data_IF_545366497334
#
_entry.id   IF_545366497334
#
_cell.length_a   1.000
_cell.length_b   1.000
_cell.length_c   1.000
_cell.angle_alpha   90.00
_cell.angle_beta   90.00
_cell.angle_gamma   90.00
#
_symmetry.space_group_name_H-M   'P 1'
#
loop_
_entity.id
_entity.type
_entity.pdbx_description
1 polymer ?
#
# COMPACT_ATOMS: atom_id res chain seq x y z
N UNK A 1 -11.07 -3.51 12.77
CA UNK A 1 -11.76 -3.58 11.38
C UNK A 1 -11.10 -4.92 10.92
N UNK A 2 -11.70 -5.37 10.45
CA UNK A 2 -10.63 -6.62 9.20
C UNK A 2 -11.21 -6.84 8.11
N UNK A 3 -10.67 -7.58 6.92
CA UNK A 3 -10.94 -7.84 5.86
C UNK A 3 -10.14 -8.49 5.58
N UNK A 4 -10.25 -9.43 4.56
CA UNK A 4 -9.72 -11.16 4.08
C UNK A 4 -9.82 -11.16 2.66
N UNK A 5 -8.91 -11.58 2.34
CA UNK A 5 -8.68 -11.57 0.68
C UNK A 5 -7.77 -13.00 -0.17
N UNK A 6 -7.75 -13.38 -1.14
CA UNK A 6 -6.91 -14.44 -1.44
C UNK A 6 -5.97 -13.65 -2.63
N UNK A 7 -4.53 -14.36 -2.35
CA UNK A 7 -3.40 -13.13 -3.33
C UNK A 7 -2.33 -14.29 -2.94
N UNK A 8 -2.10 -14.18 -4.27
CA UNK A 8 -0.33 -15.00 -4.48
C UNK A 8 -0.23 -16.13 -3.80
N UNK A 9 -1.46 -17.57 -3.59
CA UNK A 9 -1.72 -18.12 -3.60
C UNK A 9 -1.68 -18.67 -1.98
N UNK A 10 -1.92 -17.58 -1.58
CA UNK A 10 -2.74 -17.92 0.26
C UNK A 10 -3.80 -16.96 0.28
N UNK A 11 -4.38 -17.25 1.56
CA UNK A 11 -5.23 -15.90 2.21
C UNK A 11 -5.05 -15.46 3.03
N UNK A 12 -4.93 -14.28 3.29
CA UNK A 12 -4.15 -13.05 3.90
C UNK A 12 -5.65 -12.54 4.62
N UNK A 13 -5.37 -12.29 5.91
CA UNK A 13 -6.28 -11.28 6.67
C UNK A 13 -5.99 -9.77 7.25
N UNK A 14 -6.08 -8.50 6.76
CA UNK A 14 -5.92 -7.41 7.33
C UNK A 14 -6.25 -6.90 8.78
N UNK A 15 -5.95 -6.62 9.27
CA UNK A 15 -6.65 -6.10 10.50
C UNK A 15 -6.14 -4.55 10.90
N UNK A 16 -7.17 -3.87 11.18
CA UNK A 16 -7.05 -2.18 11.88
C UNK A 16 -7.15 -1.72 12.97
N UNK A 17 -6.15 -1.78 13.69
CA UNK A 17 -6.73 -1.60 15.06
C UNK A 17 -5.28 -1.59 16.15
N UNK A 18 -5.35 -0.64 17.36
CA UNK A 18 -4.23 -0.01 18.29
C UNK A 18 -3.74 -1.21 19.09
N UNK A 19 -4.33 -2.64 19.00
CA UNK A 19 -3.78 -3.96 19.47
C UNK A 19 -3.65 -4.95 18.03
N UNK A 20 -2.70 -5.34 17.66
CA UNK A 20 -2.58 -6.14 16.68
C UNK A 20 -2.08 -7.79 17.24
N UNK A 21 -2.16 -8.03 18.29
CA UNK A 21 -1.14 -9.22 18.95
C UNK A 21 -2.76 -10.60 19.21
N UNK A 22 -3.39 -9.95 18.95
CA UNK A 22 -4.72 -11.17 18.89
C UNK A 22 -5.45 -11.52 17.80
N UNK A 23 -4.75 -12.26 16.60
CA UNK A 23 -5.19 -12.67 15.48
C UNK A 23 -5.46 -14.20 16.23
N UNK A 24 -6.27 -14.99 16.49
CA UNK A 24 -6.81 -16.19 16.77
C UNK A 24 -6.53 -17.29 15.18
N UNK A 25 -5.52 -17.87 15.01
CA UNK A 25 -5.80 -18.88 13.66
C UNK A 25 -4.88 -18.60 12.69
N UNK A 26 -4.05 -17.64 12.25
CA UNK A 26 -3.40 -17.15 11.43
C UNK A 26 -2.02 -17.32 12.21
N UNK A 27 -0.77 -17.09 11.08
CA UNK A 27 0.47 -16.57 11.36
C UNK A 27 0.80 -15.04 11.08
N UNK A 28 0.77 -14.45 11.87
CA UNK A 28 1.56 -12.81 11.63
C UNK A 28 2.29 -12.99 11.33
N UNK A 29 2.11 -12.00 10.13
CA UNK A 29 3.55 -11.55 9.26
C UNK A 29 4.27 -10.49 9.16
N UNK A 30 3.27 -9.44 9.21
CA UNK A 30 3.67 -7.69 9.56
C UNK A 30 2.81 -6.56 10.05
N UNK A 31 3.25 -6.12 10.65
CA UNK A 31 2.90 -4.62 11.32
C UNK A 31 3.31 -3.17 10.47
N UNK A 32 1.91 -2.64 9.81
CA UNK A 32 2.12 -1.57 9.11
C UNK A 32 1.96 -0.62 9.63
N UNK A 33 2.85 0.28 9.91
CA UNK A 33 1.88 1.65 10.89
C UNK A 33 2.91 2.16 11.29
N UNK A 34 2.86 3.64 12.02
CA UNK A 34 1.44 4.01 12.48
C UNK A 34 0.40 4.08 11.40
N UNK A 35 -0.74 4.54 11.02
CA UNK A 35 -1.31 4.60 9.56
C UNK A 35 -1.80 5.96 9.96
N UNK A 36 -1.75 7.05 9.46
CA UNK A 36 -2.07 8.36 9.94
C UNK A 36 -3.56 8.70 9.34
N UNK A 37 -4.65 8.74 10.12
CA UNK A 37 -6.19 8.68 10.29
C UNK A 37 -6.53 9.73 11.52
N UNK A 38 -7.85 10.26 10.88
CA UNK A 38 -8.25 11.12 11.73
C UNK A 38 -9.61 10.38 12.67
N UNK A 39 -9.30 10.46 13.65
CA UNK A 39 -10.23 10.08 14.89
C UNK A 39 -11.83 10.31 14.46
N UNK A 40 -12.19 11.12 14.41
CA UNK A 40 -13.46 11.34 13.85
C UNK A 40 -14.34 11.63 12.59
N UNK A 41 -13.27 10.40 11.76
CA UNK A 41 -13.76 10.08 10.21
C UNK A 41 -14.10 8.53 10.56
N UNK A 42 -14.96 8.58 9.46
CA UNK A 42 -15.53 7.01 9.09
C UNK A 42 -14.41 6.30 7.59
N UNK A 43 -13.86 5.36 7.69
CA UNK A 43 -13.03 4.75 7.00
C UNK A 43 -14.09 3.61 6.35
N UNK A 44 -13.83 2.96 4.86
CA UNK A 44 -13.58 2.25 4.65
C UNK A 44 -12.36 1.41 3.73
N UNK A 45 -12.01 -0.06 3.95
CA UNK A 45 -10.97 -0.53 3.54
C UNK A 45 -11.26 -1.00 2.36
N UNK A 46 -10.25 -0.88 1.55
CA UNK A 46 -9.92 -1.72 0.08
C UNK A 46 -8.66 -2.40 0.35
N UNK A 47 -8.14 -3.49 0.35
CA UNK A 47 -7.44 -4.44 0.30
C UNK A 47 -7.65 -5.49 -0.59
N UNK A 48 -5.79 -5.04 -1.80
CA UNK A 48 -5.97 -5.73 -3.04
C UNK A 48 -4.29 -6.47 -2.75
N UNK A 49 -4.12 -6.89 -3.88
CA UNK A 49 -2.55 -7.67 -4.48
C UNK A 49 -2.11 -6.79 -5.50
N UNK A 50 -1.08 -6.58 -5.34
CA UNK A 50 -0.51 -5.89 -6.89
C UNK A 50 0.96 -6.80 -6.92
N UNK A 51 1.02 -6.95 -8.52
CA UNK A 51 2.26 -7.50 -9.44
C UNK A 51 2.67 -6.65 -9.97
N UNK A 52 3.87 -6.46 -10.30
CA UNK A 52 4.78 -5.44 -11.54
C UNK A 52 6.30 -6.25 -11.68
N UNK A 53 6.77 -6.03 -12.79
CA UNK A 53 7.62 -6.94 -13.81
C UNK A 53 8.61 -5.59 -13.26
N UNK A 54 9.94 -6.25 -13.14
CA UNK A 54 10.99 -4.78 -13.29
C UNK A 54 11.20 -4.09 -14.19
N UNK A 55 11.06 -2.43 -14.23
CA UNK A 55 10.69 -1.60 -14.09
C UNK A 55 9.41 -1.19 -14.61
N UNK A 56 8.49 -1.68 -14.57
CA UNK A 56 6.82 -1.88 -14.52
C UNK A 56 6.53 -0.72 -13.40
N UNK A 57 5.82 0.22 -13.95
CA UNK A 57 5.52 1.49 -12.90
C UNK A 57 3.80 1.56 -13.37
N UNK A 58 3.40 1.90 -12.14
CA UNK A 58 1.90 2.93 -11.81
C UNK A 58 1.67 4.18 -12.31
N UNK A 59 0.72 4.39 -12.95
CA UNK A 59 0.33 5.61 -13.26
C UNK A 59 0.24 6.78 -12.19
N UNK A 60 0.55 7.97 -12.23
CA UNK A 60 0.86 8.66 -11.34
C UNK A 60 -0.53 8.78 -10.79
N UNK A 61 -1.24 8.94 -9.69
CA UNK A 61 -2.11 9.05 -9.05
C UNK A 61 -2.33 9.71 -7.82
N UNK A 62 -3.34 9.53 -7.01
CA UNK A 62 -3.25 9.69 -5.38
C UNK A 62 -5.06 9.07 -4.73
N UNK A 63 -4.55 8.73 -3.96
CA UNK A 63 -5.57 8.17 -3.09
C UNK A 63 -6.58 9.01 -1.65
N UNK A 64 -7.88 8.78 -2.34
CA UNK A 64 -8.58 9.97 -0.93
C UNK A 64 -8.48 9.11 0.25
N UNK A 65 -7.36 9.24 0.41
CA UNK A 65 -7.09 8.25 2.32
C UNK A 65 -5.48 7.72 2.49
N UNK A 66 -5.45 7.32 3.04
CA UNK A 66 -3.75 6.67 2.96
C UNK A 66 -3.84 4.92 2.87
N UNK A 67 -2.28 4.69 2.02
CA UNK A 67 -2.42 3.87 1.81
C UNK A 67 -0.81 2.99 2.38
N UNK A 68 -1.10 1.75 2.92
CA UNK A 68 -0.37 1.12 3.52
C UNK A 68 0.26 -0.45 2.31
N UNK A 69 1.49 -0.49 2.68
CA UNK A 69 1.86 -1.89 1.52
C UNK A 69 2.62 -2.55 2.15
N UNK A 70 2.73 -3.82 2.12
CA UNK A 70 4.09 -5.08 2.47
C UNK A 70 4.34 -6.00 1.04
N UNK A 71 5.95 -5.83 1.19
CA UNK A 71 6.34 -6.67 -0.01
C UNK A 71 6.81 -7.84 0.18
N UNK A 72 5.85 -8.36 -0.57
CA UNK A 72 6.29 -10.45 0.14
C UNK A 72 7.35 -10.52 -0.82
N UNK A 73 7.77 -10.01 -2.27
CA UNK A 73 8.96 -10.32 -3.27
C UNK A 73 9.23 -9.15 -3.70
N UNK A 74 10.86 -9.38 -4.32
CA UNK A 74 11.37 -8.17 -5.17
C UNK A 74 11.53 -7.12 -4.15
N UNK A 75 11.23 -6.02 -5.03
CA UNK A 75 11.78 -4.68 -4.80
C UNK A 75 11.01 -3.85 -5.01
N UNK A 76 10.42 -2.79 -4.36
CA UNK A 76 9.82 -1.75 -5.04
C UNK A 76 10.62 0.15 -5.24
N UNK A 77 10.20 0.63 -5.39
CA UNK A 77 10.26 2.28 -5.25
C UNK A 77 9.24 3.38 -5.73
N UNK A 78 8.87 3.79 -4.59
CA UNK A 78 7.63 5.11 -4.76
C UNK A 78 8.21 6.24 -3.98
N UNK A 79 7.58 6.87 -5.77
CA UNK A 79 7.96 8.53 -5.63
C UNK A 79 7.06 8.74 -5.66
N UNK A 80 7.08 10.17 -4.31
CA UNK A 80 5.97 11.18 -3.96
C UNK A 80 6.93 12.26 -4.67
N UNK A 81 5.71 13.65 -4.71
CA UNK A 81 6.21 14.64 -4.91
C UNK A 81 7.54 15.16 -3.51
N UNK A 82 7.46 14.45 -2.66
CA UNK A 82 8.42 14.90 -1.15
C UNK A 82 8.94 13.99 -1.04
N UNK A 83 9.14 12.78 -1.25
CA UNK A 83 10.48 11.58 -1.18
C UNK A 83 9.70 10.89 -1.90
N UNK A 84 11.01 9.72 -1.42
CA UNK A 84 11.34 7.95 -2.19
C UNK A 84 11.24 7.51 -1.38
N UNK A 85 10.95 6.20 -1.23
CA UNK A 85 10.40 5.04 -0.48
C UNK A 85 10.89 3.87 -1.12
N UNK A 86 12.13 3.09 -0.33
CA UNK A 86 12.41 2.09 -1.02
C UNK A 86 12.12 1.06 -0.55
N UNK A 87 11.46 -0.13 -0.45
CA UNK A 87 10.89 -1.36 0.48
C UNK A 87 11.26 -2.73 -0.70
N UNK A 88 11.64 -3.59 0.19
CA UNK A 88 11.98 -5.22 -0.32
C UNK A 88 11.11 -6.07 0.26
N UNK A 89 11.17 -7.66 -0.40
CA UNK A 89 10.58 -8.42 0.68
C UNK A 89 10.98 -8.50 2.35
N UNK A 90 9.39 -8.37 2.70
CA UNK A 90 9.72 -7.98 4.33
C UNK A 90 9.37 -6.41 4.49
N UNK A 91 9.27 -5.75 3.71
CA UNK A 91 9.20 -4.29 4.50
C UNK A 91 7.93 -3.74 4.18
N UNK A 92 7.77 -3.20 4.71
CA UNK A 92 6.02 -1.83 4.22
C UNK A 92 6.69 -0.50 4.19
N UNK A 93 5.59 0.17 3.90
CA UNK A 93 5.71 1.41 3.09
C UNK A 93 4.37 2.05 3.85
N UNK A 94 4.21 3.35 4.08
CA UNK A 94 2.40 3.89 4.04
C UNK A 94 2.93 5.67 3.64
N UNK A 95 2.10 5.49 2.21
CA UNK A 95 1.69 6.99 1.81
C UNK A 95 0.72 7.80 2.62
N UNK A 96 1.03 9.18 2.89
CA UNK A 96 -0.32 9.81 3.14
C UNK A 96 -1.87 9.69 2.72
N UNK A 97 -2.94 10.42 2.89
CA UNK A 97 -3.47 11.41 1.74
C UNK A 97 -3.49 12.28 1.53
N UNK A 98 -3.53 11.84 -0.30
CA UNK A 98 -3.64 12.74 -1.04
C UNK A 98 -2.51 13.32 -1.66
N UNK A 99 -1.51 12.41 -1.06
CA UNK A 99 0.14 12.34 -1.80
C UNK A 99 -0.21 11.69 -3.17
N UNK A 100 0.68 12.87 -4.19
CA UNK A 100 0.50 12.17 -5.09
C UNK A 100 1.72 11.08 -5.59
N UNK A 101 1.41 10.08 -6.03
CA UNK A 101 2.78 8.76 -6.05
C UNK A 101 2.56 8.23 -7.37
N UNK A 102 4.10 7.89 -7.52
CA UNK A 102 4.08 6.67 -8.40
C UNK A 102 4.63 5.39 -8.07
N UNK A 103 4.36 4.02 -8.07
CA UNK A 103 5.51 3.52 -7.86
C UNK A 103 5.75 2.44 -9.14
N UNK A 104 7.37 1.82 -9.00
CA UNK A 104 8.03 1.33 -9.64
C UNK A 104 8.46 -0.07 -9.60
N UNK A 105 8.48 -1.34 -10.09
CA UNK A 105 9.39 -2.06 -9.71
C UNK A 105 10.36 -2.39 -9.71
N UNK A 106 11.44 -2.42 -9.31
CA UNK A 106 12.86 -2.68 -8.93
C UNK A 106 13.61 -3.92 -8.89
N UNK A 107 14.60 -4.01 -8.91
CA UNK A 107 15.29 -5.14 -8.87
C UNK A 107 15.61 -6.15 -9.91
N UNK A 108 15.74 -7.34 -9.74
CA UNK A 108 16.06 -8.00 -11.26
C UNK A 108 14.82 -9.25 -11.35
N UNK A 109 13.68 -9.44 -10.27
CA UNK A 109 12.37 -10.07 -10.44
C UNK A 109 11.43 -9.49 -10.24
N UNK A 110 10.27 -10.10 -10.67
CA UNK A 110 8.97 -9.41 -9.93
C UNK A 110 8.45 -8.93 -8.73
N UNK A 111 8.06 -8.35 -8.75
CA UNK A 111 7.31 -7.60 -7.24
C UNK A 111 6.27 -8.06 -6.77
N UNK A 112 6.09 -8.73 -5.70
CA UNK A 112 4.55 -8.97 -5.19
C UNK A 112 4.96 -8.42 -3.84
N UNK A 113 3.34 -7.95 -3.64
CA UNK A 113 2.76 -6.74 -2.85
C UNK A 113 1.53 -7.22 -2.26
N UNK A 114 1.51 -6.66 -0.88
CA UNK A 114 0.18 -6.46 -0.39
C UNK A 114 -0.32 -5.33 -0.22
N UNK A 115 -1.56 -4.41 -0.70
CA UNK A 115 -1.98 -3.05 -0.67
C UNK A 115 -3.15 -3.04 0.58
N UNK A 116 -2.95 -1.91 1.27
CA UNK A 116 -4.30 -1.73 1.72
C UNK A 116 -4.16 -0.24 1.87
N UNK A 117 -5.47 0.20 1.37
CA UNK A 117 -5.94 1.70 1.08
C UNK A 117 -7.25 1.85 2.34
N UNK A 118 -7.07 3.25 2.94
CA UNK A 118 -7.87 3.54 3.91
C UNK A 118 -8.63 5.00 3.15
N UNK A 119 -9.54 5.06 2.95
CA UNK A 119 -10.71 6.11 2.31
C UNK A 119 -11.73 6.68 3.38
N UNK A 120 -12.10 7.54 3.09
CA UNK A 120 -13.46 8.37 3.77
C UNK A 120 -14.83 7.51 2.96
N UNK A 121 -15.12 7.50 3.97
CA UNK A 121 -16.31 6.27 3.70
C UNK A 121 -17.80 7.54 2.81
N UNK A 122 -17.74 8.19 3.10
CA UNK A 122 -18.49 9.46 2.25
C UNK A 122 -17.85 9.75 1.10
N UNK A 123 -16.43 9.57 0.72
CA UNK A 123 -15.77 9.49 -0.78
C UNK A 123 -15.60 8.03 -1.40
N UNK A 124 -15.50 8.46 -2.76
CA UNK A 124 -15.57 7.11 -3.76
C UNK A 124 -14.21 6.47 -3.82
N UNK A 125 -14.52 5.46 -3.74
CA UNK A 125 -12.96 4.22 -2.97
C UNK A 125 -12.43 4.80 -4.61
N UNK A 126 -10.95 4.10 -4.41
CA UNK A 126 -10.26 4.10 -5.65
C UNK A 126 -8.60 5.06 -5.82
N UNK A 127 -8.60 5.83 -6.88
CA UNK A 127 -7.66 6.35 -7.27
C UNK A 127 -7.87 7.25 -8.60
N UNK A 128 -7.49 8.70 -8.12
CA UNK A 128 -7.57 9.34 -8.78
C UNK A 128 -6.10 9.94 -9.92
N UNK A 129 -6.52 9.82 -11.48
CA UNK A 129 -5.15 9.90 -12.05
C UNK A 129 -4.40 11.82 -11.93
N UNK A 130 -3.06 11.69 -11.82
CA UNK A 130 -3.25 13.44 -11.58
C UNK A 130 -1.76 13.54 -12.59
N UNK A 131 -1.86 14.23 -13.06
CA UNK A 131 -1.08 14.71 -14.23
C UNK A 131 0.55 15.21 -13.46
N UNK A 132 0.58 15.71 -12.35
CA UNK A 132 1.51 16.13 -11.61
C UNK A 132 3.18 15.44 -12.23
N UNK A 133 4.05 16.15 -12.39
CA UNK A 133 5.42 15.33 -12.54
C UNK A 133 6.01 14.75 -11.20
N UNK A 134 6.01 13.41 -10.90
CA UNK A 134 6.46 12.76 -10.50
C UNK A 134 7.86 12.02 -11.17
N UNK A 135 9.25 12.45 -10.18
CA UNK A 135 10.22 11.99 -11.40
C UNK A 135 9.95 10.43 -11.39
N UNK A 136 10.66 10.09 -13.04
CA UNK A 136 10.66 8.68 -12.71
C UNK A 136 11.64 7.75 -12.70
N UNK A 137 12.70 8.41 -11.87
CA UNK A 137 13.61 7.43 -11.52
C UNK A 137 13.67 7.45 -9.82
N UNK A 138 14.15 6.69 -9.87
CA UNK A 138 14.47 6.13 -8.51
C UNK A 138 15.60 6.01 -7.92
N UNK A 139 16.47 7.36 -8.50
CA UNK A 139 17.96 7.49 -8.07
C UNK A 139 18.18 7.99 -7.22
#
# INVERSE_FOLDING_TARGET
>A
MSLAIVAHGSAWLYSIGADTSNHHGGKHRAVVGPIPVRSNQLYSMMAMSAYFLPGQYSVVHTHPGPEAWWVLEGEQCLRTRRTTIRARAGQGAIVAEGDTMRMVGTGTGPRRALVLILHEADKPGGYTHDNALVPENCT
#
